data_IF_028026508865
#
_entry.id   IF_028026508865
#
_cell.length_a   1.000
_cell.length_b   1.000
_cell.length_c   1.000
_cell.angle_alpha   90.00
_cell.angle_beta   90.00
_cell.angle_gamma   90.00
#
_symmetry.space_group_name_H-M   'P 1'
#
loop_
_entity.id
_entity.type
_entity.pdbx_description
1 polymer ?
#
# COMPACT_ATOMS: atom_id res chain seq x y z
N UNK A 1 85.99 -14.00 -25.05
CA UNK A 1 86.13 -14.24 -23.87
C UNK A 1 85.58 -12.94 -22.48
N UNK A 2 83.76 -13.27 -22.22
CA UNK A 2 83.13 -12.54 -21.14
C UNK A 2 83.88 -11.18 -20.70
N UNK A 3 82.89 -10.35 -20.46
CA UNK A 3 83.07 -9.35 -20.09
C UNK A 3 82.03 -7.87 -19.78
N UNK A 4 80.86 -8.64 -19.65
CA UNK A 4 79.45 -8.01 -18.65
C UNK A 4 79.50 -6.43 -19.49
N UNK A 5 78.33 -5.80 -20.45
CA UNK A 5 77.64 -4.71 -20.55
C UNK A 5 76.70 -4.76 -19.97
N UNK A 6 76.94 -3.37 -18.98
CA UNK A 6 75.49 -2.95 -18.62
C UNK A 6 74.69 -1.87 -19.46
N UNK A 7 73.26 -2.28 -19.64
CA UNK A 7 72.73 -1.54 -20.53
C UNK A 7 71.95 -0.66 -19.47
N UNK A 8 72.29 0.96 -20.07
CA UNK A 8 71.90 2.35 -19.24
C UNK A 8 70.09 2.32 -19.80
N UNK A 9 69.39 2.73 -19.58
CA UNK A 9 68.02 2.59 -20.40
C UNK A 9 67.68 4.63 -20.08
N UNK A 10 67.98 5.06 -21.48
CA UNK A 10 67.26 6.49 -21.60
C UNK A 10 65.65 6.51 -21.99
N UNK A 11 65.10 7.00 -20.57
CA UNK A 11 63.78 7.14 -20.93
C UNK A 11 63.54 8.82 -21.04
N UNK A 12 62.89 8.92 -22.43
CA UNK A 12 62.96 10.75 -22.52
C UNK A 12 61.56 11.18 -22.05
N UNK A 13 61.98 12.62 -21.38
CA UNK A 13 60.96 13.42 -20.64
C UNK A 13 59.84 13.49 -21.63
N UNK A 14 58.52 13.14 -21.75
CA UNK A 14 57.61 14.26 -22.19
C UNK A 14 57.08 14.38 -21.12
N UNK A 15 56.98 15.96 -21.16
CA UNK A 15 56.06 17.02 -19.88
C UNK A 15 55.20 17.04 -20.26
N UNK A 16 54.02 16.22 -19.27
CA UNK A 16 52.61 16.88 -19.69
C UNK A 16 52.41 17.40 -18.35
N UNK A 17 51.90 18.86 -18.96
CA UNK A 17 51.49 19.82 -18.72
C UNK A 17 50.25 19.11 -17.77
N UNK A 18 49.71 18.88 -16.71
CA UNK A 18 48.45 18.67 -16.27
C UNK A 18 48.08 20.24 -15.70
N UNK A 19 47.16 20.41 -16.37
CA UNK A 19 45.96 21.36 -15.76
C UNK A 19 45.30 21.01 -14.71
N UNK A 20 45.68 20.68 -13.62
CA UNK A 20 44.67 20.54 -12.61
C UNK A 20 43.14 21.24 -12.53
N UNK A 21 42.15 20.77 -13.10
CA UNK A 21 40.80 20.81 -12.85
C UNK A 21 40.43 20.27 -11.74
N UNK A 22 40.31 21.27 -10.79
CA UNK A 22 39.87 20.82 -9.54
C UNK A 22 38.73 20.04 -9.74
N UNK A 23 38.21 19.14 -9.97
CA UNK A 23 36.92 18.30 -9.63
C UNK A 23 36.86 18.40 -7.74
N UNK A 24 35.96 18.92 -7.80
CA UNK A 24 35.06 19.66 -6.11
C UNK A 24 34.62 18.49 -6.45
N UNK A 25 34.82 17.25 -5.86
CA UNK A 25 34.29 16.16 -5.13
C UNK A 25 33.17 16.87 -3.97
N UNK A 26 31.76 17.19 -4.69
CA UNK A 26 30.74 16.95 -3.29
C UNK A 26 31.44 16.02 -2.65
N UNK A 27 31.61 16.34 -1.14
CA UNK A 27 32.05 15.32 -0.57
C UNK A 27 30.36 14.92 0.07
N UNK A 28 29.54 13.68 -0.24
CA UNK A 28 28.02 13.10 0.33
C UNK A 28 28.52 13.42 1.81
N UNK A 29 28.36 14.48 2.31
CA UNK A 29 28.16 14.65 3.91
C UNK A 29 27.35 13.07 3.98
N UNK A 30 28.17 12.44 4.73
CA UNK A 30 27.60 10.87 5.42
C UNK A 30 26.69 12.06 7.06
N UNK A 31 25.67 11.39 7.15
CA UNK A 31 24.57 12.08 8.39
C UNK A 31 25.83 11.36 10.25
N UNK A 32 25.53 11.84 10.44
CA UNK A 32 26.80 11.37 11.73
C UNK A 32 25.82 10.74 12.70
N UNK A 33 25.95 9.47 12.01
CA UNK A 33 25.65 8.11 12.74
C UNK A 33 26.08 7.45 14.66
N UNK A 34 26.94 8.36 15.11
CA UNK A 34 27.98 7.89 15.88
C UNK A 34 26.96 7.52 17.15
N UNK A 35 26.05 7.92 17.48
CA UNK A 35 25.57 7.45 19.02
C UNK A 35 23.66 6.22 18.68
N UNK A 36 23.60 5.85 17.56
CA UNK A 36 22.35 4.85 17.28
C UNK A 36 22.76 3.18 18.05
N UNK A 37 22.04 3.07 18.41
CA UNK A 37 22.12 1.31 19.08
C UNK A 37 21.77 0.45 17.88
N UNK A 38 22.64 -0.26 18.07
CA UNK A 38 22.63 -1.56 16.79
C UNK A 38 21.41 -1.99 17.19
N UNK A 39 20.58 -2.45 16.42
CA UNK A 39 20.92 -2.29 14.61
C UNK A 39 20.09 -1.08 13.52
N UNK A 40 19.96 -0.12 14.54
CA UNK A 40 19.43 1.13 13.88
C UNK A 40 20.67 1.73 13.13
N UNK A 41 20.02 2.19 11.87
CA UNK A 41 21.11 3.32 10.41
C UNK A 41 20.24 4.04 10.66
N UNK A 42 20.80 5.18 10.19
CA UNK A 42 19.93 6.94 9.60
C UNK A 42 20.18 6.91 8.44
N UNK A 43 19.41 8.09 7.70
CA UNK A 43 20.01 8.16 6.21
C UNK A 43 19.15 10.01 6.26
N UNK A 44 19.39 10.11 4.96
CA UNK A 44 18.35 11.04 4.35
C UNK A 44 17.97 10.72 3.02
N UNK A 45 17.03 10.82 3.24
CA UNK A 45 16.12 10.76 1.72
C UNK A 45 15.21 11.88 0.69
N UNK A 46 16.12 11.82 -0.32
CA UNK A 46 16.11 12.71 -1.05
C UNK A 46 15.34 12.34 -2.49
N UNK A 47 14.26 12.43 -3.04
CA UNK A 47 13.70 11.82 -4.56
C UNK A 47 14.15 12.35 -5.83
N UNK A 48 14.73 13.56 -5.07
CA UNK A 48 14.81 14.55 -6.15
C UNK A 48 15.66 15.63 -5.68
N UNK A 49 17.12 16.04 -6.60
CA UNK A 49 18.10 16.83 -6.49
C UNK A 49 17.44 18.61 -5.78
N UNK A 50 16.78 18.74 -6.35
CA UNK A 50 15.63 20.25 -6.31
C UNK A 50 14.99 20.36 -4.81
N UNK A 51 15.30 19.73 -4.29
CA UNK A 51 14.44 18.97 -3.15
C UNK A 51 15.18 18.75 -1.61
N UNK A 52 16.94 18.57 -1.96
CA UNK A 52 17.95 18.29 -1.03
C UNK A 52 17.77 19.71 0.08
N UNK A 53 17.63 19.37 1.16
CA UNK A 53 17.72 20.44 2.43
C UNK A 53 19.16 20.42 3.16
N UNK A 54 19.30 20.44 4.26
CA UNK A 54 20.48 20.66 4.92
C UNK A 54 20.14 18.96 5.86
N UNK A 55 21.50 18.27 5.87
CA UNK A 55 21.48 16.91 6.68
C UNK A 55 20.99 17.10 7.80
N UNK A 56 19.88 15.84 7.86
CA UNK A 56 19.21 15.53 9.17
C UNK A 56 19.91 15.03 9.89
N UNK A 57 19.75 14.32 10.82
CA UNK A 57 20.91 13.15 12.01
C UNK A 57 19.65 12.79 12.86
N UNK A 58 20.08 11.56 13.85
CA UNK A 58 19.33 10.79 14.37
C UNK A 58 20.67 10.70 15.54
N UNK A 59 20.24 10.76 16.60
CA UNK A 59 20.72 10.36 18.44
C UNK A 59 19.80 10.07 18.99
N UNK A 60 20.38 9.02 20.19
CA UNK A 60 19.67 8.10 21.01
C UNK A 60 20.24 8.56 22.11
N UNK A 61 19.60 8.76 23.13
CA UNK A 61 20.39 9.02 24.50
C UNK A 61 19.14 9.49 25.61
N UNK A 62 19.79 8.40 26.54
CA UNK A 62 18.77 8.48 27.73
C UNK A 62 17.39 7.97 27.56
N UNK A 63 17.33 6.78 26.52
CA UNK A 63 15.95 6.16 26.19
C UNK A 63 14.96 6.97 25.03
N UNK A 64 15.71 8.08 24.80
CA UNK A 64 14.55 8.66 24.29
C UNK A 64 15.90 8.81 22.44
N UNK A 65 14.99 8.59 21.39
CA UNK A 65 15.26 9.09 20.04
C UNK A 65 15.14 10.29 19.76
N UNK A 66 16.09 11.29 19.32
CA UNK A 66 15.98 12.55 18.23
C UNK A 66 15.98 12.35 17.32
N UNK A 67 15.43 13.11 16.05
CA UNK A 67 15.76 12.82 14.83
C UNK A 67 15.58 14.37 14.34
N UNK A 68 16.32 15.11 14.04
CA UNK A 68 16.43 16.44 12.99
C UNK A 68 16.06 16.06 11.49
N UNK A 69 15.36 16.59 11.07
CA UNK A 69 15.03 16.67 9.14
C UNK A 69 14.66 18.14 8.92
N UNK A 70 15.42 18.25 7.59
CA UNK A 70 15.15 18.89 6.96
C UNK A 70 14.56 19.11 5.56
N UNK A 71 13.63 18.13 5.89
CA UNK A 71 13.04 17.98 4.50
C UNK A 71 11.79 18.70 3.45
N UNK A 72 12.15 18.57 2.28
CA UNK A 72 10.87 19.50 1.57
C UNK A 72 9.01 18.76 2.06
N UNK A 73 9.57 17.19 2.14
CA UNK A 73 7.98 16.87 1.29
C UNK A 73 8.23 15.44 1.97
N UNK A 74 7.23 14.92 2.64
CA UNK A 74 7.33 13.64 3.20
C UNK A 74 5.82 12.68 2.44
N UNK A 75 5.26 13.61 1.52
CA UNK A 75 3.90 13.23 0.55
C UNK A 75 4.14 13.06 -0.53
N UNK A 76 2.99 12.62 -1.65
CA UNK A 76 3.23 12.94 -2.85
C UNK A 76 4.33 12.28 -4.30
N UNK A 77 4.79 12.99 -4.91
CA UNK A 77 5.54 12.71 -5.67
C UNK A 77 6.95 13.15 -5.66
N UNK A 78 7.56 13.75 -4.25
CA UNK A 78 8.54 14.15 -3.62
C UNK A 78 8.64 13.21 -2.28
N UNK A 79 9.98 12.59 -2.35
CA UNK A 79 10.29 12.19 -0.59
C UNK A 79 11.78 13.26 -0.31
N UNK A 80 11.45 14.02 1.07
CA UNK A 80 12.93 14.77 1.10
C UNK A 80 12.40 14.22 2.55
N UNK A 81 13.11 13.69 3.29
CA UNK A 81 13.28 13.80 4.96
C UNK A 81 14.22 12.63 5.15
N UNK A 82 14.33 12.84 6.71
CA UNK A 82 15.43 12.26 7.07
C UNK A 82 14.56 10.43 8.24
N UNK A 83 15.32 9.35 7.64
CA UNK A 83 14.63 8.05 8.23
C UNK A 83 15.86 7.44 9.18
N UNK A 84 15.31 6.69 10.29
CA UNK A 84 16.17 6.06 11.06
C UNK A 84 15.17 4.60 10.93
N UNK A 85 16.11 3.75 10.25
CA UNK A 85 15.35 2.61 10.65
C UNK A 85 16.43 1.28 10.61
N UNK A 86 15.57 0.10 10.77
CA UNK A 86 16.07 -1.25 10.50
C UNK A 86 15.62 -2.19 9.46
N UNK A 87 16.32 -2.74 8.92
CA UNK A 87 15.82 -3.74 8.05
C UNK A 87 14.90 -5.05 8.69
N UNK A 88 13.71 -5.66 8.05
CA UNK A 88 12.83 -6.45 9.09
C UNK A 88 12.49 -7.41 7.97
N UNK A 89 12.68 -8.80 7.84
CA UNK A 89 11.66 -9.53 7.02
C UNK A 89 11.01 -10.13 8.02
N UNK A 90 9.24 -10.28 6.96
CA UNK A 90 8.18 -10.75 7.44
C UNK A 90 7.02 -10.04 8.34
N UNK A 91 6.12 -10.73 8.96
CA UNK A 91 5.48 -9.64 9.58
C UNK A 91 5.92 -9.25 10.84
N UNK A 92 5.38 -7.92 11.13
CA UNK A 92 6.31 -7.03 12.38
C UNK A 92 5.23 -6.06 13.20
N UNK A 93 5.12 -6.21 14.13
CA UNK A 93 4.49 -5.19 15.11
C UNK A 93 5.29 -3.87 15.43
N UNK A 94 5.53 -2.64 15.51
CA UNK A 94 6.25 -2.01 15.56
C UNK A 94 5.31 -0.34 16.33
N UNK A 95 5.68 0.48 17.66
CA UNK A 95 5.14 0.70 18.00
C UNK A 95 6.24 2.02 18.53
N UNK A 96 5.55 3.56 18.74
CA UNK A 96 6.22 4.06 19.02
C UNK A 96 5.44 5.49 20.30
N UNK A 97 5.96 6.18 20.87
CA UNK A 97 5.47 7.44 21.56
C UNK A 97 6.20 8.58 21.00
N UNK A 98 5.61 9.45 20.58
CA UNK A 98 6.30 10.92 19.72
C UNK A 98 5.97 11.79 20.82
N UNK A 99 6.71 12.15 21.95
CA UNK A 99 6.47 13.40 22.64
C UNK A 99 6.89 14.54 22.66
N UNK A 100 7.72 14.73 21.65
CA UNK A 100 7.94 16.12 20.75
C UNK A 100 8.11 15.71 19.01
N UNK A 101 7.01 16.71 18.85
CA UNK A 101 7.31 17.51 16.64
C UNK A 101 7.56 19.03 16.81
N UNK A 102 8.62 19.37 16.44
CA UNK A 102 8.53 21.18 16.23
C UNK A 102 7.66 21.48 14.94
N UNK A 103 7.24 22.90 15.13
CA UNK A 103 6.02 23.53 14.86
C UNK A 103 6.90 24.19 13.51
N UNK A 104 7.65 23.36 12.65
CA UNK A 104 7.65 23.96 11.70
C UNK A 104 6.85 24.33 10.28
N UNK A 105 6.00 24.44 10.34
CA UNK A 105 4.65 24.12 9.61
C UNK A 105 3.37 23.13 9.69
N UNK A 106 2.43 23.66 9.39
CA UNK A 106 1.40 22.69 9.56
C UNK A 106 1.20 21.13 9.18
N UNK A 107 2.44 21.15 8.50
CA UNK A 107 2.09 19.41 7.82
C UNK A 107 3.99 18.60 7.87
N UNK A 108 4.47 19.66 8.99
CA UNK A 108 5.88 18.86 9.47
C UNK A 108 5.25 17.77 9.96
N UNK A 109 5.88 16.54 9.94
CA UNK A 109 5.17 15.14 10.71
C UNK A 109 6.58 14.58 11.23
N UNK A 110 6.35 13.89 12.50
CA UNK A 110 7.13 12.63 13.26
C UNK A 110 6.33 11.61 13.23
N UNK A 111 6.77 10.31 12.69
CA UNK A 111 6.40 9.46 12.66
C UNK A 111 6.85 8.09 12.32
N UNK A 112 6.28 6.65 12.23
CA UNK A 112 6.66 5.19 11.96
C UNK A 112 6.69 5.24 10.42
N UNK A 113 7.22 4.64 9.44
CA UNK A 113 7.25 4.29 8.14
C UNK A 113 7.81 2.62 8.27
N UNK A 114 7.21 1.90 7.50
CA UNK A 114 7.46 0.80 6.46
C UNK A 114 7.77 1.27 5.27
N UNK A 115 8.18 1.01 4.57
CA UNK A 115 9.00 1.17 3.48
C UNK A 115 9.54 0.06 2.74
N UNK A 116 9.72 0.04 1.39
CA UNK A 116 10.55 -0.95 0.32
C UNK A 116 11.74 -0.57 0.23
N UNK A 117 12.01 0.46 -0.31
CA UNK A 117 13.22 0.74 -0.76
C UNK A 117 14.20 2.07 -0.08
N UNK A 118 15.31 2.25 0.18
CA UNK A 118 16.09 3.40 1.08
C UNK A 118 15.91 4.39 -0.23
N UNK A 119 15.64 4.59 -1.54
CA UNK A 119 16.01 5.51 -2.42
C UNK A 119 14.37 5.93 -3.39
N UNK A 120 14.79 7.04 -3.64
CA UNK A 120 13.85 7.69 -4.79
C UNK A 120 12.38 7.47 -4.12
N UNK A 121 10.93 7.35 -5.05
CA UNK A 121 9.73 7.54 -4.48
C UNK A 121 9.63 6.16 -4.10
N UNK A 122 9.29 5.72 -2.84
CA UNK A 122 9.44 4.10 -2.71
C UNK A 122 8.00 3.63 -2.14
N UNK A 123 7.17 2.40 -2.05
CA UNK A 123 6.43 2.00 -1.83
C UNK A 123 6.68 2.45 -0.46
N UNK A 124 5.47 2.95 0.93
CA UNK A 124 5.60 2.98 2.30
C UNK A 124 4.20 3.11 3.15
N UNK A 125 3.78 2.39 3.98
CA UNK A 125 2.97 2.94 4.73
C UNK A 125 3.43 3.72 6.09
N UNK A 126 2.82 4.54 6.61
CA UNK A 126 3.28 5.65 7.69
C UNK A 126 2.13 5.37 8.29
N UNK A 127 2.19 5.73 9.87
CA UNK A 127 1.63 6.24 10.58
C UNK A 127 2.04 7.82 11.60
N UNK A 128 1.38 9.04 11.83
CA UNK A 128 2.73 9.83 11.93
C UNK A 128 1.47 11.13 12.92
N UNK A 129 2.43 11.89 13.17
CA UNK A 129 1.84 13.13 14.06
C UNK A 129 2.37 14.41 13.52
N UNK A 130 1.68 15.61 13.56
CA UNK A 130 1.94 16.35 13.30
C UNK A 130 1.94 17.77 14.39
N UNK A 131 2.36 18.70 14.56
CA UNK A 131 2.27 19.92 15.59
C UNK A 131 1.18 20.94 15.56
N UNK A 132 0.26 20.80 14.97
CA UNK A 132 -1.17 21.46 14.81
C UNK A 132 -1.91 20.78 14.32
N UNK A 133 -3.35 21.02 14.76
CA UNK A 133 -4.48 20.51 14.63
C UNK A 133 -4.53 19.33 12.64
N UNK A 134 -4.40 18.85 12.13
CA UNK A 134 -4.86 18.57 11.12
C UNK A 134 -3.84 17.52 11.12
N UNK A 135 -4.36 16.03 11.37
CA UNK A 135 -4.12 14.49 11.11
C UNK A 135 -3.30 13.74 10.14
N UNK A 136 -2.18 13.21 10.32
CA UNK A 136 -2.07 12.35 9.20
C UNK A 136 -1.52 10.80 10.29
N UNK A 137 -2.55 9.72 9.50
CA UNK A 137 -2.47 8.78 9.46
C UNK A 137 -2.38 8.19 7.81
N UNK A 138 -1.84 8.01 7.20
CA UNK A 138 -1.51 7.82 6.07
C UNK A 138 -0.96 7.06 5.44
N UNK A 139 -1.11 5.64 4.93
CA UNK A 139 0.00 4.58 4.05
C UNK A 139 -0.46 5.08 2.52
N UNK A 140 0.89 5.55 2.62
CA UNK A 140 1.43 5.75 0.98
C UNK A 140 1.18 4.39 0.22
N UNK A 141 0.19 3.93 0.05
CA UNK A 141 0.40 3.61 -1.48
C UNK A 141 0.96 4.77 -1.98
N UNK A 142 1.54 4.61 -3.62
CA UNK A 142 1.47 6.08 -4.24
C UNK A 142 0.47 5.30 -5.04
N UNK A 143 -0.64 5.92 -5.74
CA UNK A 143 -1.82 6.22 -6.21
C UNK A 143 -3.40 6.07 -5.77
N UNK A 144 -3.73 5.57 -4.39
CA UNK A 144 -4.78 5.42 -3.99
C UNK A 144 -4.80 6.63 -3.10
N UNK A 145 -6.03 7.86 -3.00
CA UNK A 145 -5.91 8.99 -1.40
C UNK A 145 -7.18 8.13 -1.25
N UNK A 146 -6.65 8.24 0.27
CA UNK A 146 -7.16 7.70 1.03
C UNK A 146 -6.68 7.29 2.36
N UNK A 147 -7.66 7.82 3.89
CA UNK A 147 -7.00 7.65 5.60
C UNK A 147 -8.04 7.76 5.85
N UNK A 148 -7.89 7.52 7.24
CA UNK A 148 -8.80 7.87 8.29
C UNK A 148 -8.92 8.94 8.83
N UNK A 149 -9.39 9.73 9.97
CA UNK A 149 -8.79 10.88 10.43
C UNK A 149 -9.28 10.57 11.98
N UNK A 150 -8.47 10.38 12.65
CA UNK A 150 -9.55 10.78 14.67
C UNK A 150 -8.47 12.06 14.91
N UNK A 151 -9.55 12.80 15.38
CA UNK A 151 -9.03 14.93 15.82
C UNK A 151 -8.30 14.35 17.07
N UNK A 152 -7.94 15.59 17.16
CA UNK A 152 -6.39 15.92 18.24
C UNK A 152 -6.90 15.05 19.42
N UNK A 153 -5.93 13.84 20.20
CA UNK A 153 -5.59 13.75 20.95
C UNK A 153 -5.05 14.82 22.03
N UNK A 154 -4.42 15.03 23.03
CA UNK A 154 -3.47 15.95 24.03
C UNK A 154 -2.04 15.01 23.76
N UNK A 155 -1.30 15.75 23.50
CA UNK A 155 0.27 14.87 23.71
C UNK A 155 0.50 14.47 25.16
N UNK A 156 1.49 13.47 25.03
CA UNK A 156 1.87 12.72 23.90
C UNK A 156 1.06 11.54 23.15
N UNK A 157 1.49 11.19 21.60
CA UNK A 157 0.83 10.69 20.94
C UNK A 157 1.33 8.75 21.11
N UNK A 158 0.69 8.23 21.71
CA UNK A 158 1.36 6.49 20.84
C UNK A 158 0.79 6.48 19.15
N UNK A 159 1.78 5.54 18.75
CA UNK A 159 1.58 5.43 17.44
C UNK A 159 2.59 3.56 17.30
N UNK A 160 1.25 3.17 16.65
CA UNK A 160 1.77 1.85 16.02
C UNK A 160 0.99 1.32 15.05
N UNK A 161 1.72 0.48 13.61
CA UNK A 161 1.95 0.24 12.52
C UNK A 161 2.34 -1.73 12.70
N UNK A 162 0.96 -2.14 12.27
CA UNK A 162 1.14 -3.52 12.29
C UNK A 162 1.30 -4.02 10.82
N UNK A 163 1.96 -4.98 10.14
CA UNK A 163 2.15 -6.12 8.97
C UNK A 163 1.99 -7.69 9.17
N UNK A 164 1.22 -7.79 8.15
CA UNK A 164 0.87 -9.78 8.54
C UNK A 164 0.85 -9.58 7.24
N UNK A 165 1.42 -10.12 6.40
CA UNK A 165 1.52 -10.55 5.45
C UNK A 165 1.44 -9.22 4.67
N UNK A 166 0.36 -8.86 3.50
CA UNK A 166 0.10 -7.66 2.82
C UNK A 166 -1.15 -6.91 3.09
N UNK A 167 -1.06 -7.15 4.53
CA UNK A 167 -2.10 -6.49 5.22
C UNK A 167 -1.36 -5.69 6.41
N UNK A 168 -1.76 -4.42 6.31
CA UNK A 168 -0.95 -3.32 7.42
C UNK A 168 -2.33 -2.53 8.27
N UNK A 169 -1.91 -2.81 9.70
CA UNK A 169 -3.08 -2.01 10.45
C UNK A 169 -2.58 -0.82 11.31
N UNK A 170 -2.85 0.29 11.00
CA UNK A 170 -2.25 1.97 11.45
C UNK A 170 -3.45 1.91 13.08
N UNK A 171 -2.62 2.04 14.55
CA UNK A 171 -3.32 2.45 15.47
C UNK A 171 -2.67 3.29 16.00
N UNK A 172 -3.71 4.24 16.72
CA UNK A 172 -3.24 4.98 18.34
C UNK A 172 -3.80 4.64 19.28
N UNK A 173 -3.24 5.11 20.56
CA UNK A 173 -3.15 5.19 21.90
C UNK A 173 -3.20 6.45 22.60
N UNK A 174 -3.57 6.63 23.95
CA UNK A 174 -3.30 7.54 24.48
C UNK A 174 -2.70 7.36 25.60
N UNK A 175 -2.25 5.64 25.90
CA UNK A 175 -2.25 5.32 26.98
C UNK A 175 -0.15 4.62 26.59
N UNK A 176 -0.57 3.99 25.52
CA UNK A 176 0.15 2.97 24.91
C UNK A 176 -0.26 1.39 25.30
N UNK A 177 -1.51 1.54 25.86
CA UNK A 177 -2.00 -0.63 26.13
C UNK A 177 -3.24 -0.03 25.13
N UNK A 178 -4.32 0.67 25.08
CA UNK A 178 -5.13 0.92 24.79
C UNK A 178 -5.25 1.12 23.01
N UNK A 179 -5.47 0.35 22.76
CA UNK A 179 -5.22 0.72 21.11
C UNK A 179 -6.72 1.16 20.32
N UNK A 180 -6.55 2.12 19.55
CA UNK A 180 -7.98 2.43 18.74
C UNK A 180 -7.33 2.14 17.24
N UNK A 181 -7.74 1.29 16.42
CA UNK A 181 -7.60 0.94 14.63
C UNK A 181 -8.21 2.33 14.17
N UNK A 182 -7.23 2.52 13.31
CA UNK A 182 -7.49 3.99 12.73
C UNK A 182 -7.94 3.58 10.79
N UNK A 183 -7.13 2.56 10.37
CA UNK A 183 -7.29 2.09 9.10
C UNK A 183 -6.49 0.82 9.39
N UNK A 184 -7.08 0.36 7.90
CA UNK A 184 -6.71 -1.35 7.79
C UNK A 184 -6.36 -1.46 6.17
N UNK A 185 -5.14 -1.52 6.13
CA UNK A 185 -4.42 -1.12 4.59
C UNK A 185 -4.07 -2.58 3.69
N UNK A 186 -4.65 -2.99 2.71
CA UNK A 186 -4.01 -3.82 1.68
C UNK A 186 -2.48 -3.33 1.17
N UNK A 187 -1.31 -3.61 1.32
CA UNK A 187 -0.40 -3.37 0.38
C UNK A 187 0.75 -4.24 0.29
N UNK A 188 1.07 -4.69 -1.24
CA UNK A 188 2.21 -6.01 -1.64
C UNK A 188 3.42 -4.98 -1.70
N UNK A 189 3.98 -5.35 -0.27
CA UNK A 189 5.29 -5.06 -0.02
C UNK A 189 6.20 -6.43 -0.10
N UNK A 190 7.51 -6.47 -0.59
CA UNK A 190 8.45 -7.51 -0.70
C UNK A 190 8.37 -8.07 0.69
N UNK A 191 8.92 -9.56 1.24
CA UNK A 191 9.10 -10.27 2.51
C UNK A 191 10.33 -9.33 3.65
N UNK A 192 11.47 -8.47 2.88
CA UNK A 192 12.32 -7.54 3.11
C UNK A 192 12.09 -6.27 3.13
N UNK A 193 11.85 -5.49 4.06
CA UNK A 193 11.14 -3.93 4.39
C UNK A 193 12.25 -3.19 5.00
N UNK A 194 12.20 -1.74 5.31
CA UNK A 194 12.89 -1.04 6.06
C UNK A 194 11.80 -1.04 6.94
N UNK A 195 11.54 -0.75 8.59
CA UNK A 195 10.97 -0.19 9.39
C UNK A 195 11.59 0.91 10.28
N UNK A 196 11.06 2.12 10.55
CA UNK A 196 11.76 2.94 11.24
C UNK A 196 10.70 4.10 11.75
N UNK A 197 11.37 5.18 12.07
CA UNK A 197 10.95 6.50 12.83
C UNK A 197 11.54 7.50 11.12
N UNK A 198 10.70 8.28 11.22
CA UNK A 198 11.03 9.18 10.11
C UNK A 198 10.52 11.17 10.71
N UNK A 199 11.25 11.79 9.96
CA UNK A 199 10.61 12.98 10.51
C UNK A 199 10.78 13.98 9.30
N UNK A 200 10.08 15.00 8.88
CA UNK A 200 9.74 16.11 7.92
C UNK A 200 9.70 17.23 8.40
N UNK A 201 10.04 18.92 8.15
CA UNK A 201 10.26 19.73 8.89
C UNK A 201 9.24 20.32 7.81
N UNK A 202 8.73 20.33 6.15
CA UNK A 202 8.12 20.61 4.71
C UNK A 202 8.96 21.62 4.86
N UNK A 203 10.13 21.91 5.28
CA UNK A 203 11.05 23.19 4.90
C UNK A 203 12.29 23.18 4.88
N UNK A 204 12.88 23.40 3.74
CA UNK A 204 14.44 22.54 3.72
C UNK A 204 15.62 23.57 4.26
N UNK A 205 15.03 24.75 5.09
CA UNK A 205 16.00 25.74 5.75
C UNK A 205 15.85 25.85 7.13
N UNK A 206 15.01 24.75 7.60
CA UNK A 206 14.93 24.75 9.13
C UNK A 206 14.39 23.67 9.46
N UNK A 207 15.28 22.71 10.67
CA UNK A 207 14.74 21.74 11.04
C UNK A 207 13.39 21.29 11.83
N UNK A 208 12.60 20.60 11.54
CA UNK A 208 11.68 19.61 12.62
C UNK A 208 12.79 18.69 13.51
N UNK A 209 12.43 19.26 14.88
CA UNK A 209 13.16 17.85 15.47
C UNK A 209 12.09 17.09 16.35
N UNK A 210 11.77 15.81 15.43
CA UNK A 210 11.07 14.97 16.20
C UNK A 210 11.67 13.69 17.35
N UNK A 211 10.91 13.63 18.53
CA UNK A 211 11.48 13.24 19.47
C UNK A 211 10.61 12.20 20.32
N UNK A 212 10.94 10.42 20.05
CA UNK A 212 10.49 9.73 20.73
C UNK A 212 11.18 8.80 21.62
N UNK A 213 10.08 8.24 22.53
CA UNK A 213 10.17 6.82 23.07
C UNK A 213 9.61 5.74 23.23
N UNK A 214 9.80 4.80 23.86
CA UNK A 214 9.21 3.99 24.01
C UNK A 214 8.88 2.73 22.57
N UNK A 215 10.40 3.00 21.90
CA UNK A 215 10.03 2.68 20.62
C UNK A 215 10.34 0.90 20.67
N UNK A 216 9.90 -0.20 20.18
CA UNK A 216 9.25 -1.15 20.13
C UNK A 216 9.33 -1.75 18.78
N UNK A 217 10.40 -2.62 17.87
CA UNK A 217 9.92 -3.73 16.82
C UNK A 217 10.22 -4.93 17.42
N UNK A 218 8.65 -5.48 16.95
CA UNK A 218 8.29 -6.87 17.26
C UNK A 218 8.42 -8.11 15.98
N UNK A 219 9.44 -8.53 15.78
CA UNK A 219 9.06 -9.83 14.65
C UNK A 219 8.05 -10.25 15.32
N UNK A 220 7.50 -10.38 14.13
CA UNK A 220 5.87 -11.73 14.74
C UNK A 220 5.87 -12.94 13.83
N UNK A 221 5.44 -13.67 14.65
CA UNK A 221 5.54 -14.92 14.20
C UNK A 221 4.64 -15.42 12.88
N UNK A 222 4.82 -15.73 12.39
CA UNK A 222 3.86 -16.59 11.21
C UNK A 222 2.31 -16.73 11.97
N UNK A 223 1.53 -16.49 11.04
CA UNK A 223 -0.06 -17.50 11.86
C UNK A 223 0.10 -18.46 11.02
N UNK A 224 -0.48 -19.20 12.43
CA UNK A 224 -0.26 -20.82 11.30
C UNK A 224 -1.65 -21.12 10.94
N UNK A 225 -2.61 -20.29 11.57
CA UNK A 225 -4.00 -20.09 11.02
C UNK A 225 -4.03 -19.55 9.97
N UNK A 226 -3.23 -18.34 9.48
CA UNK A 226 -3.53 -17.22 8.28
C UNK A 226 -2.26 -16.97 7.86
N UNK A 227 -2.11 -18.30 6.86
CA UNK A 227 -1.20 -18.37 6.04
C UNK A 227 -1.40 -16.52 5.10
N UNK A 228 -0.10 -15.83 4.84
CA UNK A 228 0.08 -14.81 4.67
C UNK A 228 -1.07 -14.58 2.95
N UNK A 229 -1.56 -13.48 2.98
CA UNK A 229 -2.64 -13.62 2.07
C UNK A 229 -2.37 -14.01 0.85
N UNK A 230 -2.83 -15.11 0.07
CA UNK A 230 -2.74 -15.65 -1.57
C UNK A 230 -3.26 -14.58 -1.73
N UNK A 231 -4.33 -13.50 -2.16
CA UNK A 231 -4.46 -12.87 -3.11
C UNK A 231 -2.73 -11.81 -3.10
N UNK A 232 -2.50 -11.44 -3.80
CA UNK A 232 -1.50 -10.63 -4.46
C UNK A 232 -1.83 -9.71 -5.39
N UNK A 233 -1.21 -8.29 -5.47
CA UNK A 233 -1.91 -7.01 -6.58
C UNK A 233 -0.13 -6.45 -6.81
N UNK A 234 -0.81 -6.49 -8.09
CA UNK A 234 0.15 -5.94 -9.15
C UNK A 234 0.00 -4.79 -9.51
N UNK A 235 0.03 -3.33 -8.94
CA UNK A 235 -0.18 -2.00 -9.44
C UNK A 235 0.25 -1.84 -10.52
N UNK A 236 0.13 -1.20 -11.72
CA UNK A 236 -0.12 -0.24 -12.86
C UNK A 236 1.22 0.55 -12.96
N UNK A 237 1.75 0.67 -11.65
CA UNK A 237 3.31 1.10 -11.92
C UNK A 237 4.11 -0.07 -12.05
N UNK A 238 3.95 -1.00 -11.59
CA UNK A 238 5.07 -1.95 -11.50
C UNK A 238 5.41 -2.88 -13.41
N UNK A 239 6.28 -1.55 -14.28
CA UNK A 239 6.67 -1.67 -15.20
C UNK A 239 7.62 -3.14 -15.27
N UNK A 240 8.20 -3.67 -14.16
CA UNK A 240 8.63 -5.09 -14.85
C UNK A 240 7.87 -6.17 -14.02
N UNK A 241 6.86 -6.13 -13.92
CA UNK A 241 5.91 -6.97 -13.64
C UNK A 241 4.86 -7.22 -15.07
N UNK A 242 4.66 -5.98 -15.80
CA UNK A 242 3.32 -5.45 -16.44
C UNK A 242 3.70 -5.10 -17.73
N UNK A 243 3.80 -5.58 -18.60
CA UNK A 243 3.96 -5.62 -19.93
C UNK A 243 3.09 -4.48 -20.84
N UNK A 244 4.06 -3.39 -20.89
CA UNK A 244 2.97 -2.46 -21.89
C UNK A 244 3.47 -2.20 -23.18
N UNK A 245 2.50 -2.42 -23.91
CA UNK A 245 2.50 -1.96 -25.41
C UNK A 245 1.81 -1.39 -26.23
N UNK A 246 2.32 -0.54 -27.41
CA UNK A 246 1.26 0.31 -28.00
C UNK A 246 2.00 1.70 -28.00
N UNK A 247 1.31 2.52 -28.66
CA UNK A 247 1.53 3.92 -28.42
C UNK A 247 1.63 4.46 -27.48
N UNK A 248 1.22 4.60 -26.27
CA UNK A 248 1.95 4.97 -25.18
C UNK A 248 0.88 4.39 -24.29
N UNK A 249 1.20 4.11 -22.84
CA UNK A 249 0.69 4.07 -21.80
C UNK A 249 1.20 5.20 -21.11
N UNK A 250 -0.09 6.03 -20.40
CA UNK A 250 0.28 7.46 -19.06
C UNK A 250 0.57 7.17 -18.01
N UNK A 251 0.66 7.73 -17.11
CA UNK A 251 0.14 8.13 -15.66
C UNK A 251 -0.64 9.02 -15.61
N UNK A 252 -1.36 9.27 -15.23
CA UNK A 252 -2.43 10.53 -14.94
C UNK A 252 -2.01 11.19 -13.49
N UNK A 253 -2.41 12.58 -13.04
CA UNK A 253 -2.45 12.87 -11.77
C UNK A 253 -2.78 11.70 -10.98
N UNK A 254 -4.19 11.20 -10.82
CA UNK A 254 -4.50 10.63 -10.01
C UNK A 254 -3.99 9.19 -9.87
N UNK A 255 -2.85 8.84 -10.95
CA UNK A 255 -1.94 7.84 -10.87
C UNK A 255 -2.42 6.50 -11.77
N UNK A 256 -3.47 6.46 -12.31
CA UNK A 256 -4.02 5.38 -13.26
C UNK A 256 -2.81 5.23 -14.45
N UNK A 257 -2.48 4.21 -14.81
CA UNK A 257 -2.20 3.97 -16.28
C UNK A 257 -3.41 3.88 -17.40
N UNK A 258 -3.33 4.90 -18.15
CA UNK A 258 -4.51 4.90 -19.06
C UNK A 258 -3.55 4.97 -20.59
N UNK A 259 -4.49 4.72 -21.67
CA UNK A 259 -4.28 5.21 -22.78
C UNK A 259 -5.71 5.08 -23.85
N UNK A 260 -5.72 6.08 -24.78
CA UNK A 260 -6.59 6.18 -25.70
C UNK A 260 -6.53 5.69 -27.03
N UNK A 261 -5.06 4.72 -27.38
CA UNK A 261 -5.01 4.38 -28.77
C UNK A 261 -5.58 3.19 -28.77
N UNK A 262 -6.54 2.73 -29.85
CA UNK A 262 -6.73 1.41 -29.89
C UNK A 262 -6.06 0.65 -30.11
N UNK A 263 -5.63 -0.96 -29.48
CA UNK A 263 -4.69 -1.96 -29.72
C UNK A 263 -3.60 -1.68 -29.02
N UNK A 264 -3.48 -0.58 -28.28
CA UNK A 264 -2.79 -0.55 -26.82
C UNK A 264 -3.31 -1.32 -26.01
N UNK A 265 -1.95 -2.21 -25.35
CA UNK A 265 -2.43 -3.10 -24.35
C UNK A 265 -1.15 -3.32 -23.04
N UNK A 266 -1.81 -4.11 -21.88
CA UNK A 266 -1.06 -4.09 -20.67
C UNK A 266 -1.14 -5.71 -20.61
N UNK A 267 0.18 -6.60 -20.38
CA UNK A 267 0.22 -8.15 -20.34
C UNK A 267 1.14 -8.43 -18.77
N UNK A 268 -0.03 -9.40 -18.44
CA UNK A 268 0.85 -9.73 -17.11
C UNK A 268 0.42 -10.91 -16.92
N UNK A 269 1.30 -11.80 -16.43
CA UNK A 269 1.70 -13.77 -16.30
C UNK A 269 1.86 -13.60 -14.66
N UNK A 270 0.55 -14.79 -14.29
CA UNK A 270 0.61 -14.98 -13.21
C UNK A 270 0.33 -16.07 -12.42
N UNK A 271 1.04 -16.75 -11.22
CA UNK A 271 0.69 -18.13 -10.99
C UNK A 271 -0.26 -18.41 -9.45
N UNK A 272 -1.30 -18.60 -10.55
CA UNK A 272 -2.60 -18.44 -9.46
C UNK A 272 -3.87 -19.67 -9.91
N UNK A 273 -5.07 -19.39 -9.13
CA UNK A 273 -6.23 -19.91 -9.41
C UNK A 273 -7.59 -18.59 -9.68
N UNK A 274 -7.08 -17.48 -9.26
CA UNK A 274 -8.03 -16.21 -9.73
C UNK A 274 -7.38 -14.76 -10.46
N UNK A 275 -8.45 -14.10 -11.17
CA UNK A 275 -7.66 -12.64 -11.46
C UNK A 275 -8.73 -11.70 -11.58
N UNK A 276 -8.40 -10.83 -11.43
CA UNK A 276 -9.11 -9.72 -10.72
C UNK A 276 -8.52 -8.10 -11.67
N UNK A 277 -9.13 -7.55 -11.98
CA UNK A 277 -8.58 -6.26 -12.67
C UNK A 277 -8.92 -4.91 -11.98
N UNK A 278 -8.62 -4.41 -11.40
CA UNK A 278 -9.43 -3.08 -11.32
C UNK A 278 -8.96 -1.61 -11.84
N UNK A 279 -9.98 -0.90 -11.43
CA UNK A 279 -9.54 0.09 -12.77
C UNK A 279 -10.71 1.16 -11.98
N UNK A 280 -11.20 2.62 -13.04
CA UNK A 280 -12.13 3.53 -12.79
C UNK A 280 -12.65 3.45 -14.24
N UNK A 281 -13.87 3.64 -13.87
CA UNK A 281 -15.21 3.97 -14.81
C UNK A 281 -15.34 5.30 -14.38
N UNK A 282 -15.44 6.22 -15.52
CA UNK A 282 -15.92 8.06 -15.99
C UNK A 282 -16.99 7.83 -17.22
N UNK A 283 -17.70 8.68 -17.33
CA UNK A 283 -18.28 9.15 -18.62
C UNK A 283 -17.48 8.86 -20.26
N UNK A 284 -16.53 9.35 -20.21
CA UNK A 284 -15.77 9.61 -21.49
C UNK A 284 -14.90 8.28 -21.57
N UNK A 285 -14.67 7.16 -20.85
CA UNK A 285 -14.17 6.16 -20.52
C UNK A 285 -14.54 4.95 -21.86
N UNK A 286 -13.34 4.46 -22.75
CA UNK A 286 -13.91 3.53 -23.34
C UNK A 286 -13.79 2.21 -23.30
N UNK A 287 -13.98 1.15 -24.04
CA UNK A 287 -14.13 -0.34 -23.60
C UNK A 287 -12.16 -0.85 -23.69
N UNK A 288 -12.38 -1.99 -22.87
CA UNK A 288 -11.32 -3.03 -23.03
C UNK A 288 -11.16 -4.42 -23.68
N UNK A 289 -10.98 -4.61 -24.40
CA UNK A 289 -11.30 -6.72 -24.75
C UNK A 289 -10.17 -7.37 -23.34
N UNK A 290 -10.49 -8.01 -23.39
CA UNK A 290 -9.90 -8.88 -21.50
C UNK A 290 -9.44 -10.48 -22.27
N UNK A 291 -8.78 -10.23 -22.18
CA UNK A 291 -7.82 -11.92 -22.93
C UNK A 291 -7.06 -12.57 -21.66
N UNK A 292 -7.47 -13.86 -21.44
CA UNK A 292 -7.43 -14.64 -20.91
C UNK A 292 -6.15 -16.15 -21.41
N UNK A 293 -5.36 -16.58 -21.04
CA UNK A 293 -4.35 -17.34 -21.73
C UNK A 293 -4.63 -17.11 -23.62
N UNK A 294 -4.91 -16.07 -23.84
CA UNK A 294 -4.83 -15.67 -25.20
C UNK A 294 -6.12 -15.72 -25.78
N UNK A 295 -7.10 -16.39 -24.91
CA UNK A 295 -8.41 -16.41 -25.25
C UNK A 295 -9.55 -15.06 -24.76
N UNK A 296 -10.38 -14.19 -26.00
CA UNK A 296 -11.19 -13.34 -25.40
C UNK A 296 -12.19 -14.07 -24.29
N UNK A 297 -11.98 -13.30 -23.68
CA UNK A 297 -13.06 -13.39 -22.16
C UNK A 297 -14.65 -12.50 -22.59
N UNK A 298 -13.97 -11.31 -22.45
CA UNK A 298 -15.11 -10.31 -22.17
C UNK A 298 -14.68 -9.12 -23.04
N UNK A 299 -15.30 -8.23 -23.62
CA UNK A 299 -15.47 -6.71 -23.93
C UNK A 299 -15.87 -5.81 -22.44
N UNK A 300 -15.29 -5.29 -21.56
CA UNK A 300 -15.58 -4.45 -20.90
C UNK A 300 -15.45 -2.98 -21.23
N UNK A 301 -16.60 -2.74 -20.60
CA UNK A 301 -17.04 -1.34 -21.15
C UNK A 301 -16.47 -0.44 -19.44
N UNK A 302 -15.87 0.94 -19.85
CA UNK A 302 -15.57 1.74 -18.32
C UNK A 302 -16.45 2.49 -18.23
N UNK A 303 -16.99 2.97 -19.37
CA UNK A 303 -18.13 3.83 -19.00
C UNK A 303 -19.42 4.20 -18.17
N UNK A 304 -19.16 5.05 -17.36
CA UNK A 304 -20.04 5.30 -16.35
C UNK A 304 -20.37 6.57 -15.84
N UNK A 305 -22.23 7.21 -15.21
CA UNK A 305 -22.08 8.30 -14.72
C UNK A 305 -22.78 7.67 -13.32
N UNK A 306 -22.62 8.56 -12.47
CA UNK A 306 -22.07 8.62 -11.81
C UNK A 306 -20.19 7.95 -11.86
N UNK A 307 -19.13 8.50 -12.03
CA UNK A 307 -17.81 8.03 -12.03
C UNK A 307 -17.84 6.95 -10.39
N UNK A 308 -16.95 6.01 -10.65
CA UNK A 308 -16.68 4.86 -10.01
C UNK A 308 -15.10 4.57 -10.31
N UNK A 309 -14.63 4.96 -8.72
CA UNK A 309 -13.44 5.24 -8.65
C UNK A 309 -13.11 3.69 -7.91
N UNK A 310 -11.52 2.98 -8.27
CA UNK A 310 -11.39 1.61 -7.43
C UNK A 310 -12.90 0.92 -7.95
N UNK A 311 -13.18 0.33 -9.09
CA UNK A 311 -14.22 -0.78 -9.36
C UNK A 311 -13.64 -1.65 -9.93
N UNK A 312 -14.02 -3.27 -9.74
CA UNK A 312 -13.83 -3.98 -10.39
C UNK A 312 -14.36 -4.10 -11.45
N UNK A 313 -13.29 -4.00 -12.68
CA UNK A 313 -13.40 -3.82 -14.11
C UNK A 313 -13.87 -5.25 -14.73
N UNK A 314 -13.18 -6.47 -14.19
CA UNK A 314 -13.11 -7.71 -14.51
C UNK A 314 -12.56 -8.85 -13.62
N UNK A 315 -13.51 -10.10 -13.12
CA UNK A 315 -12.68 -10.69 -12.59
C UNK A 315 -13.15 -12.36 -13.17
N UNK A 316 -11.76 -12.99 -12.79
CA UNK A 316 -12.25 -14.71 -13.47
C UNK A 316 -11.38 -15.46 -11.77
N UNK A 317 -12.78 -16.05 -11.58
CA UNK A 317 -12.35 -17.37 -10.06
C UNK A 317 -12.12 -18.55 -10.75
N UNK A 318 -11.79 -19.38 -10.26
CA UNK A 318 -11.43 -20.99 -10.17
C UNK A 318 -10.58 -21.52 -11.45
N UNK A 319 -9.63 -20.96 -11.83
CA UNK A 319 -9.06 -20.97 -12.88
C UNK A 319 -8.02 -22.05 -11.47
N UNK A 320 -7.38 -23.40 -12.80
CA UNK A 320 -6.59 -24.53 -12.87
C UNK A 320 -4.90 -23.46 -11.75
N UNK A 321 -4.72 -24.01 -10.83
CA UNK A 321 -3.53 -23.55 -10.28
C UNK A 321 -2.41 -24.00 -11.22
N UNK A 322 -1.74 -22.70 -11.60
CA UNK A 322 -0.86 -22.68 -12.24
C UNK A 322 -0.63 -21.15 -13.34
N UNK A 323 0.23 -21.35 -14.22
CA UNK A 323 0.89 -20.05 -15.00
C UNK A 323 -0.42 -19.85 -15.93
N UNK A 324 -0.94 -18.48 -15.43
CA UNK A 324 -1.81 -17.95 -16.14
C UNK A 324 -1.20 -16.56 -16.77
N UNK A 325 -1.91 -15.96 -18.06
CA UNK A 325 -1.71 -14.78 -18.46
C UNK A 325 -2.70 -13.87 -18.96
N UNK A 326 -3.03 -12.81 -18.08
CA UNK A 326 -4.41 -11.71 -18.42
C UNK A 326 -3.73 -11.11 -19.40
N UNK A 327 -4.36 -10.26 -20.64
CA UNK A 327 -4.33 -9.12 -21.58
C UNK A 327 -5.00 -8.47 -21.87
N UNK A 328 -4.98 -7.11 -21.16
CA UNK A 328 -6.08 -6.10 -21.55
C UNK A 328 -5.63 -5.48 -23.28
N UNK A 329 -6.37 -4.75 -23.57
CA UNK A 329 -6.51 -4.60 -25.43
C UNK A 329 -7.31 -3.08 -24.91
N UNK A 330 -6.87 -2.37 -25.61
CA UNK A 330 -8.01 -0.84 -25.75
C UNK A 330 -8.57 -1.28 -26.61
N UNK A 331 -9.89 -0.92 -26.82
CA UNK A 331 -10.62 -0.76 -27.71
C UNK A 331 -11.31 0.61 -27.76
N UNK A 332 -11.08 1.10 -29.15
CA UNK A 332 -12.48 2.81 -29.68
C UNK A 332 -11.14 3.87 -28.78
N UNK A 333 -11.79 4.98 -29.15
CA UNK A 333 -11.05 5.96 -29.37
C UNK A 333 -11.12 6.83 -27.92
N UNK A 334 -11.84 6.47 -27.38
CA UNK A 334 -11.64 7.03 -25.57
C UNK A 334 -10.69 6.14 -24.59
N UNK A 335 -10.75 7.25 -23.18
CA UNK A 335 -10.07 6.77 -22.56
C UNK A 335 -10.08 4.89 -21.78
N UNK A 336 -8.80 4.14 -21.80
CA UNK A 336 -9.11 3.18 -20.91
C UNK A 336 -8.27 3.29 -19.40
N UNK A 337 -8.17 2.86 -18.77
CA UNK A 337 -7.85 2.88 -16.99
C UNK A 337 -7.48 1.82 -16.39
N UNK A 338 -6.38 0.98 -16.26
CA UNK A 338 -5.59 0.47 -15.60
C UNK A 338 -5.20 0.80 -13.95
N UNK A 339 -5.53 0.49 -13.09
CA UNK A 339 -5.31 0.53 -11.44
C UNK A 339 -4.21 -0.39 -11.04
N UNK A 340 -5.20 -1.59 -10.93
CA UNK A 340 -4.31 -2.73 -10.36
C UNK A 340 -4.49 -4.54 -11.03
N UNK A 341 -4.00 -4.99 -10.85
CA UNK A 341 -4.19 -6.19 -11.54
C UNK A 341 -4.13 -7.27 -10.29
N UNK A 342 -5.02 -7.78 -9.60
CA UNK A 342 -4.90 -8.91 -8.35
C UNK A 342 -5.07 -10.37 -8.66
N UNK A 343 -4.28 -11.26 -8.10
CA UNK A 343 -4.52 -12.47 -8.33
C UNK A 343 -4.22 -13.43 -7.36
N UNK A 344 -4.97 -14.21 -7.56
CA UNK A 344 -4.73 -15.42 -5.85
C UNK A 344 -3.96 -16.72 -5.80
N UNK A 345 -2.86 -16.98 -4.81
CA UNK A 345 -2.15 -17.97 -5.15
C UNK A 345 -2.93 -19.36 -4.47
N UNK A 346 -4.07 -19.20 -3.81
CA UNK A 346 -4.53 -20.72 -3.14
C UNK A 346 -4.67 -21.53 -4.17
N UNK A 347 -4.10 -22.60 -3.41
CA UNK A 347 -4.54 -24.01 -3.74
C UNK A 347 -5.66 -24.02 -3.46
N UNK A 348 -6.39 -24.68 -4.88
CA UNK A 348 -7.68 -25.36 -3.53
C UNK A 348 -7.42 -26.70 -4.00
N UNK A 349 -7.39 -27.15 -2.53
CA UNK A 349 -6.67 -28.30 -2.70
C UNK A 349 -8.36 -29.91 -2.55
N UNK A 350 -9.32 -29.09 -2.62
CA UNK A 350 -10.32 -30.31 -2.82
C UNK A 350 -11.82 -29.67 -2.50
N UNK A 351 -12.40 -29.83 -3.37
CA UNK A 351 -14.06 -29.76 -3.42
C UNK A 351 -14.49 -27.90 -3.40
N UNK A 352 -15.17 -27.53 -4.85
CA UNK A 352 -15.91 -26.89 -5.02
C UNK A 352 -16.71 -27.31 -4.35
N UNK A 353 -17.56 -25.99 -3.63
CA UNK A 353 -18.98 -25.82 -2.57
C UNK A 353 -20.10 -25.21 -3.84
N UNK A 354 -21.02 -25.79 -4.38
CA UNK A 354 -22.01 -24.94 -5.36
C UNK A 354 -22.82 -24.45 -4.19
N UNK A 355 -23.16 -23.34 -4.56
CA UNK A 355 -24.20 -22.66 -3.12
C UNK A 355 -25.08 -22.17 -4.18
N UNK A 356 -26.48 -22.24 -3.24
CA UNK A 356 -27.78 -21.40 -4.67
C UNK A 356 -27.84 -20.05 -4.03
N UNK A 357 -28.58 -19.10 -4.58
CA UNK A 357 -29.08 -18.37 -3.87
C UNK A 357 -30.85 -18.49 -3.57
N UNK A 358 -31.20 -17.86 -2.18
CA UNK A 358 -32.55 -18.65 -1.45
C UNK A 358 -33.78 -17.94 -3.27
N UNK A 359 -34.23 -19.19 -2.88
CA UNK A 359 -35.27 -18.68 -4.02
C UNK A 359 -36.88 -18.32 -3.18
N UNK A 360 -36.67 -17.91 -2.11
CA UNK A 360 -37.62 -17.36 -1.25
C UNK A 360 -37.57 -15.92 -0.91
N UNK A 361 -38.15 -15.12 -0.91
CA UNK A 361 -38.07 -13.66 0.50
C UNK A 361 -37.25 -14.04 1.32
N UNK A 362 -35.91 -13.10 1.18
CA UNK A 362 -35.18 -12.92 2.47
C UNK A 362 -35.07 -11.85 3.74
N UNK A 363 -35.79 -11.31 4.45
CA UNK A 363 -35.50 -10.43 5.45
C UNK A 363 -34.32 -10.44 6.24
N UNK A 364 -33.69 -8.91 6.32
CA UNK A 364 -32.59 -8.39 7.05
C UNK A 364 -33.39 -7.15 8.48
N UNK A 365 -33.91 -7.91 9.44
CA UNK A 365 -34.49 -6.76 10.18
C UNK A 365 -35.74 -6.00 9.20
N UNK A 366 -36.74 -6.98 9.09
CA UNK A 366 -37.74 -6.09 8.17
C UNK A 366 -37.22 -5.55 7.08
N UNK A 367 -36.04 -5.69 6.33
CA UNK A 367 -36.07 -5.09 5.21
C UNK A 367 -35.80 -6.19 4.12
N UNK A 368 -36.51 -6.16 3.12
CA UNK A 368 -35.85 -7.19 1.86
C UNK A 368 -35.08 -6.88 1.35
N UNK A 369 -34.38 -8.02 1.31
CA UNK A 369 -32.50 -8.95 0.68
C UNK A 369 -32.98 -8.94 -0.81
N UNK A 370 -32.56 -8.01 -1.90
CA UNK A 370 -32.19 -8.57 -3.52
C UNK A 370 -30.84 -8.65 -3.51
N UNK A 371 -30.87 -10.09 -3.29
CA UNK A 371 -29.57 -11.23 -3.72
C UNK A 371 -28.80 -11.04 -5.25
N UNK A 372 -29.82 -10.68 -6.36
CA UNK A 372 -29.24 -10.26 -7.49
C UNK A 372 -28.46 -8.91 -7.30
N UNK A 373 -28.78 -7.96 -6.36
CA UNK A 373 -27.91 -6.76 -6.44
C UNK A 373 -27.14 -6.24 -5.57
N UNK A 374 -27.07 -7.64 -4.40
CA UNK A 374 -26.22 -6.93 -3.37
C UNK A 374 -24.32 -7.49 -3.44
N UNK A 375 -23.48 -6.82 -3.47
CA UNK A 375 -22.07 -7.46 -3.55
C UNK A 375 -21.77 -9.05 -3.12
N UNK A 376 -22.69 -8.94 -1.58
CA UNK A 376 -22.33 -10.03 -0.34
C UNK A 376 -23.59 -10.30 -0.30
N UNK A 377 -24.47 -11.55 -1.61
CA UNK A 377 -25.92 -12.16 -1.18
C UNK A 377 -26.07 -13.00 -0.23
N UNK A 378 -26.99 -13.52 0.50
CA UNK A 378 -27.08 -14.56 1.16
C UNK A 378 -27.57 -15.41 0.42
N UNK A 379 -26.63 -16.35 1.11
CA UNK A 379 -26.75 -18.29 0.52
C UNK A 379 -27.06 -18.99 0.94
N UNK A 380 -27.55 -20.12 -0.26
CA UNK A 380 -28.08 -21.01 0.59
C UNK A 380 -27.15 -22.49 0.28
N UNK A 381 -26.54 -22.86 1.41
CA UNK A 381 -25.72 -24.13 1.68
C UNK A 381 -25.80 -25.10 2.35
N UNK A 382 -26.14 -26.28 2.16
CA UNK A 382 -26.96 -27.58 2.59
C UNK A 382 -28.83 -27.45 3.17
N UNK A 383 -28.80 -26.41 2.90
CA UNK A 383 -30.37 -26.13 3.00
C UNK A 383 -30.87 -25.00 4.17
N UNK A 384 -29.67 -24.46 4.21
CA UNK A 384 -29.57 -23.69 5.82
C UNK A 384 -28.82 -22.01 4.83
N UNK A 385 -29.85 -20.90 4.94
CA UNK A 385 -29.25 -19.50 4.16
C UNK A 385 -28.31 -19.09 5.61
N UNK A 386 -27.07 -18.49 4.45
CA UNK A 386 -25.73 -18.05 5.79
C UNK A 386 -25.90 -16.63 5.36
N UNK A 387 -26.06 -15.50 5.96
CA UNK A 387 -26.16 -13.92 5.74
C UNK A 387 -24.47 -13.60 5.88
N UNK A 388 -24.36 -13.05 5.52
CA UNK A 388 -23.05 -12.09 5.12
C UNK A 388 -22.69 -11.23 6.60
N UNK A 389 -22.14 -11.66 7.48
CA UNK A 389 -21.52 -11.03 8.48
C UNK A 389 -20.68 -9.39 8.25
N UNK A 390 -21.37 -9.09 7.24
CA UNK A 390 -20.54 -7.36 6.83
C UNK A 390 -21.43 -6.21 7.75
N UNK A 391 -20.68 -5.05 8.20
CA UNK A 391 -21.19 -3.88 8.53
C UNK A 391 -22.88 -3.59 8.22
N UNK A 392 -23.13 -3.75 6.83
CA UNK A 392 -24.21 -3.25 6.47
C UNK A 392 -25.45 -4.19 7.18
N UNK A 393 -24.97 -5.94 6.48
CA UNK A 393 -25.87 -6.70 7.46
C UNK A 393 -26.33 -6.80 8.68
N UNK A 394 -25.10 -6.29 9.64
CA UNK A 394 -25.03 -6.11 10.77
C UNK A 394 -25.92 -4.95 11.14
N UNK A 395 -26.21 -3.96 10.75
CA UNK A 395 -26.81 -2.49 10.67
C UNK A 395 -27.93 -3.07 10.76
N UNK A 396 -28.47 -3.91 9.12
CA UNK A 396 -29.65 -4.29 8.76
C UNK A 396 -30.17 -4.93 10.21
N UNK A 397 -29.48 -5.73 10.83
CA UNK A 397 -30.23 -6.65 11.38
C UNK A 397 -29.89 -6.12 13.05
N UNK A 398 -29.25 -5.02 12.98
CA UNK A 398 -29.29 -4.46 14.86
C UNK A 398 -28.42 -4.78 15.76
N UNK A 399 -27.05 -5.76 15.08
CA UNK A 399 -26.60 -6.49 16.04
C UNK A 399 -24.86 -5.65 14.94
N UNK A 400 -24.33 -5.75 16.00
CA UNK A 400 -22.70 -5.56 16.04
C UNK A 400 -22.16 -7.24 16.33
N UNK A 401 -21.00 -7.99 15.60
CA UNK A 401 -20.23 -8.71 15.51
C UNK A 401 -18.86 -8.54 15.41
N UNK A 402 -18.11 -8.63 16.48
CA UNK A 402 -16.96 -8.09 16.84
C UNK A 402 -16.32 -9.86 16.78
N UNK A 403 -15.11 -10.14 15.92
CA UNK A 403 -14.38 -11.22 16.33
C UNK A 403 -13.19 -10.98 16.70
N UNK A 404 -13.22 -11.83 18.26
CA UNK A 404 -12.32 -11.94 19.34
C UNK A 404 -11.16 -12.97 19.40
N UNK A 405 -9.86 -12.35 19.58
CA UNK A 405 -9.04 -13.45 19.00
C UNK A 405 -8.85 -14.94 20.59
N UNK A 406 -9.71 -14.83 21.23
CA UNK A 406 -9.93 -15.82 22.40
C UNK A 406 -11.28 -16.15 22.78
N UNK A 407 -12.53 -15.67 22.95
CA UNK A 407 -13.88 -15.93 22.82
C UNK A 407 -14.37 -15.72 21.10
N UNK A 408 -13.56 -15.91 20.22
CA UNK A 408 -14.18 -16.15 18.98
C UNK A 408 -15.32 -15.25 18.49
N UNK A 409 -16.04 -15.23 17.81
CA UNK A 409 -17.15 -14.63 16.86
C UNK A 409 -18.13 -13.97 18.25
N UNK A 410 -17.84 -12.81 18.65
CA UNK A 410 -19.39 -12.41 19.87
C UNK A 410 -20.43 -11.36 18.36
N UNK A 411 -21.43 -11.62 18.97
CA UNK A 411 -22.56 -10.68 18.64
C UNK A 411 -23.06 -10.30 19.61
N UNK A 412 -23.67 -9.03 19.53
CA UNK A 412 -24.16 -8.72 20.27
C UNK A 412 -25.70 -7.66 19.59
N UNK A 413 -26.80 -7.62 20.32
CA UNK A 413 -27.58 -6.84 19.77
C UNK A 413 -27.68 -5.63 20.78
N UNK A 414 -27.45 -4.78 19.41
CA UNK A 414 -27.80 -3.17 19.88
C UNK A 414 -28.99 -3.15 20.41
N UNK A 415 -29.61 -2.78 21.65
CA UNK A 415 -30.84 -1.80 21.54
C UNK A 415 -31.24 -0.80 21.60
N UNK A 416 -30.30 -0.15 20.86
CA UNK A 416 -30.10 1.34 20.43
C UNK A 416 -30.44 1.48 18.68
N UNK A 417 -30.26 0.42 18.25
CA UNK A 417 -30.13 0.73 16.50
C UNK A 417 -31.45 0.70 16.16
N UNK A 418 -32.36 1.56 16.68
CA UNK A 418 -33.98 1.37 16.21
C UNK A 418 -33.39 2.23 14.35
N UNK A 419 -33.16 1.41 13.57
CA UNK A 419 -33.17 1.71 12.45
C UNK A 419 -32.81 0.34 11.05
N UNK A 420 -33.60 -0.20 10.62
CA UNK A 420 -33.63 -0.78 9.61
C UNK A 420 -33.09 0.32 8.42
N UNK A 421 -32.05 0.22 8.16
CA UNK A 421 -31.24 0.78 6.99
C UNK A 421 -31.12 -0.33 5.37
N UNK A 422 -31.58 0.45 4.43
CA UNK A 422 -31.98 -0.34 3.05
C UNK A 422 -30.63 -0.59 2.64
N UNK A 423 -30.60 -1.92 2.63
CA UNK A 423 -29.40 -2.68 1.88
C UNK A 423 -28.97 -1.57 0.29
N UNK A 424 -28.23 -1.33 -0.35
CA UNK A 424 -28.03 -0.40 -0.85
C UNK A 424 -27.86 -1.42 -2.46
N UNK A 425 -27.90 -1.39 -3.77
CA UNK A 425 -28.14 -2.14 -5.20
C UNK A 425 -26.46 -1.83 -5.42
N UNK A 426 -25.75 -2.65 -5.10
CA UNK A 426 -24.25 -2.67 -5.30
C UNK A 426 -23.50 -2.96 -6.90
N UNK A 427 -24.74 -3.61 -7.19
CA UNK A 427 -24.25 -4.16 -8.42
C UNK A 427 -25.10 -3.61 -9.71
N UNK A 428 -24.44 -3.38 -10.48
CA UNK A 428 -25.47 -3.20 -11.94
C UNK A 428 -25.37 -4.30 -13.32
N UNK A 429 -26.82 -4.56 -13.28
CA UNK A 429 -26.96 -5.47 -13.95
C UNK A 429 -27.61 -6.69 -13.90
N UNK A 430 -28.60 -7.25 -14.33
CA UNK A 430 -29.51 -8.63 -13.97
C UNK A 430 -28.73 -9.38 -14.48
N UNK A 431 -27.80 -10.23 -13.67
CA UNK A 431 -27.13 -11.57 -14.38
C UNK A 431 -27.72 -12.50 -13.30
N UNK A 432 -29.26 -13.48 -13.95
CA UNK A 432 -30.37 -14.36 -13.37
C UNK A 432 -29.28 -15.78 -12.75
N UNK A 433 -28.11 -15.62 -13.01
CA UNK A 433 -27.99 -16.86 -13.31
C UNK A 433 -26.37 -17.25 -12.47
N UNK A 434 -26.21 -16.27 -11.49
CA UNK A 434 -24.74 -16.61 -10.95
C UNK A 434 -25.12 -17.41 -9.94
N UNK A 435 -24.46 -18.89 -9.88
CA UNK A 435 -24.04 -19.91 -9.08
C UNK A 435 -22.51 -19.43 -8.61
N UNK A 436 -23.11 -19.16 -7.14
CA UNK A 436 -21.12 -18.66 -6.83
C UNK A 436 -20.56 -20.12 -6.31
N UNK A 437 -19.17 -20.68 -6.68
CA UNK A 437 -18.23 -21.29 -6.71
C UNK A 437 -18.05 -21.61 -5.35
#
# INVERSE_FOLDING_TARGET
MIGKRKLSLFLTIVVFISFCFGFINAEETQPENNDLPAPWASTDLFSRADYIGKPGSAVYKDGEFTIKSCGREAWGDIQAFHYMYQTVKGDVDMTARVTRVDNTHDYAVAGIMFRQELKGISPNAVVDVRPVDIPTYWVTRRRVHGGAYLGKTTQPDWIRLVRRGHTFWAYVSEDGQKWHLIEEMYFDLPDTIYVGLYVCSKNMTKYNTGVFDNVTIKKLQPRKDNPSPTEKYVYNFDRKLIKYTGKKWTENDWGHHETTNNGDSAEFSFEGTSVKMLGVKKPWSSSLDIFLDGKLEETVSQKKNPEDNNCINFERVGLKKGTHTIKLVCRGNGYVYLDSIIYDTREYTGKTVKVKVPQFKVLAGGVEINNLKVHNPVIMYNGVPYFPLTKEYCDAMGVEAVLDEKAGLNVKINSEMNKAMPLQDTISGSNPNTEYI
#
